data_IF_692676213700
#
_entry.id   IF_692676213700
#
_cell.length_a   1.000
_cell.length_b   1.000
_cell.length_c   1.000
_cell.angle_alpha   90.00
_cell.angle_beta   90.00
_cell.angle_gamma   90.00
#
_symmetry.space_group_name_H-M   'P 1'
#
loop_
_entity.id
_entity.type
_entity.pdbx_description
1 polymer ?
#
# COMPACT_ATOMS: atom_id res chain seq x y z
N UNK A 1 -9.40 32.54 23.56
CA UNK A 1 -9.56 32.87 22.03
C UNK A 1 -7.91 32.57 20.96
N UNK A 2 -7.86 31.49 20.60
CA UNK A 2 -6.51 31.42 19.77
C UNK A 2 -6.65 32.47 18.70
N UNK A 3 -5.39 33.08 18.53
CA UNK A 3 -5.28 34.24 17.25
C UNK A 3 -5.80 33.21 16.12
N UNK A 4 -6.26 33.89 15.36
CA UNK A 4 -6.92 32.98 13.86
C UNK A 4 -5.28 33.24 12.81
N UNK A 5 -4.13 34.49 13.34
CA UNK A 5 -2.65 34.67 12.28
C UNK A 5 -1.68 33.84 13.32
N UNK A 6 -1.82 33.20 14.34
CA UNK A 6 -1.00 32.32 14.87
C UNK A 6 -1.64 30.79 14.05
N UNK A 7 -2.56 30.62 13.87
CA UNK A 7 -3.35 29.51 13.63
C UNK A 7 -2.93 29.26 11.91
N UNK A 8 -2.85 30.49 11.02
CA UNK A 8 -2.54 29.98 9.93
C UNK A 8 -0.91 30.15 9.66
N UNK A 9 -0.25 31.08 10.58
CA UNK A 9 1.02 30.22 10.75
C UNK A 9 1.78 29.30 11.01
N UNK A 10 1.06 28.39 12.03
CA UNK A 10 1.62 27.15 12.16
C UNK A 10 1.65 26.14 11.25
N UNK A 11 0.13 26.30 10.32
CA UNK A 11 -0.30 25.70 9.06
C UNK A 11 0.16 26.14 8.06
N UNK A 12 1.21 27.36 8.07
CA UNK A 12 1.71 27.43 6.60
C UNK A 12 2.90 26.29 6.63
N UNK A 13 2.76 26.09 4.85
CA UNK A 13 3.62 25.28 4.27
C UNK A 13 5.36 25.57 4.44
N UNK A 14 5.49 26.79 5.20
CA UNK A 14 6.82 27.48 5.14
C UNK A 14 7.60 25.99 6.45
N UNK A 15 6.48 25.96 7.41
CA UNK A 15 7.28 25.01 9.07
C UNK A 15 7.59 23.73 8.32
N UNK A 16 6.55 23.09 7.55
CA UNK A 16 6.84 21.61 7.42
C UNK A 16 8.09 21.30 6.04
N UNK A 17 9.05 21.76 5.43
CA UNK A 17 10.22 21.59 5.02
C UNK A 17 11.15 21.78 6.22
N UNK A 18 11.08 22.64 7.20
CA UNK A 18 12.01 22.90 8.05
C UNK A 18 12.50 21.90 9.02
N UNK A 19 10.93 21.12 8.80
CA UNK A 19 11.19 20.22 10.02
C UNK A 19 11.69 18.35 9.08
N UNK A 20 11.56 18.56 7.91
CA UNK A 20 12.03 17.30 6.98
C UNK A 20 13.42 17.73 6.79
N UNK A 21 13.85 18.58 7.29
CA UNK A 21 15.35 18.69 7.12
C UNK A 21 16.27 18.76 7.67
N UNK A 22 16.17 18.33 8.79
CA UNK A 22 16.53 18.50 10.12
C UNK A 22 16.96 17.18 11.02
N UNK A 23 17.76 16.49 11.30
CA UNK A 23 17.84 15.56 11.91
C UNK A 23 18.52 15.60 13.83
N UNK A 24 17.53 15.49 14.51
CA UNK A 24 18.49 15.37 16.18
C UNK A 24 19.42 14.58 15.97
N UNK A 25 20.56 14.97 16.72
CA UNK A 25 21.75 13.87 17.08
C UNK A 25 22.03 14.00 18.21
N UNK A 26 22.38 12.92 19.03
CA UNK A 26 22.55 11.86 20.09
C UNK A 26 22.68 13.28 21.60
N UNK A 27 23.55 14.05 20.89
CA UNK A 27 23.84 15.42 21.54
C UNK A 27 22.91 16.81 22.06
N UNK A 28 21.42 16.08 21.31
CA UNK A 28 19.94 17.25 21.39
C UNK A 28 20.68 18.45 19.97
N UNK A 29 21.90 18.87 19.48
CA UNK A 29 21.88 19.87 18.10
C UNK A 29 21.12 18.76 17.55
N UNK A 30 20.96 19.92 15.97
CA UNK A 30 20.53 19.64 14.66
C UNK A 30 21.16 19.48 13.76
N UNK A 31 21.80 18.38 13.18
CA UNK A 31 21.81 18.34 12.14
C UNK A 31 20.93 18.74 10.54
N UNK A 32 21.28 19.50 9.50
CA UNK A 32 20.95 19.64 8.51
C UNK A 32 20.89 18.74 7.37
N UNK A 33 19.77 18.00 6.95
CA UNK A 33 20.17 17.13 5.79
C UNK A 33 20.16 17.84 4.78
N UNK A 34 21.24 17.85 3.69
CA UNK A 34 20.89 18.10 2.25
C UNK A 34 20.08 17.30 1.33
N UNK A 35 19.10 18.11 1.25
CA UNK A 35 17.95 16.90 0.19
C UNK A 35 18.98 17.45 -0.99
N UNK A 36 18.40 16.75 -1.65
CA UNK A 36 18.38 16.75 -3.33
C UNK A 36 17.94 17.53 -3.91
N UNK A 37 18.30 18.59 -4.24
CA UNK A 37 17.45 19.67 -5.29
C UNK A 37 16.16 18.78 -6.22
N UNK A 38 15.21 19.51 -5.78
CA UNK A 38 13.66 18.63 -6.09
C UNK A 38 14.00 18.96 -7.89
N UNK A 39 14.16 17.78 -8.65
CA UNK A 39 13.68 17.40 -9.95
C UNK A 39 12.69 18.25 -10.28
N UNK A 40 12.29 19.31 -11.01
CA UNK A 40 10.88 20.14 -11.27
C UNK A 40 9.98 18.84 -11.56
N UNK A 41 8.97 18.90 -11.17
CA UNK A 41 7.69 17.79 -11.49
C UNK A 41 7.85 17.52 -12.85
N UNK A 42 8.27 18.50 -13.74
CA UNK A 42 7.57 18.20 -14.97
C UNK A 42 8.84 17.08 -16.16
N UNK A 43 9.52 17.78 -15.46
CA UNK A 43 10.82 16.47 -16.11
C UNK A 43 10.42 14.81 -15.87
N UNK A 44 10.14 14.63 -14.77
CA UNK A 44 9.75 13.17 -14.80
C UNK A 44 8.39 12.42 -15.69
N UNK A 45 7.89 12.87 -16.03
CA UNK A 45 6.91 13.02 -16.93
C UNK A 45 7.51 12.74 -18.39
N UNK A 46 8.48 12.76 -18.37
CA UNK A 46 8.78 12.81 -19.67
C UNK A 46 10.15 11.67 -20.39
N UNK A 47 10.49 10.66 -19.10
CA UNK A 47 10.81 9.43 -19.58
C UNK A 47 10.58 8.61 -20.95
N UNK A 48 11.00 8.77 -21.71
CA UNK A 48 10.56 8.42 -23.12
C UNK A 48 10.08 6.75 -22.70
N UNK A 49 8.88 6.68 -23.26
CA UNK A 49 8.59 5.03 -22.77
C UNK A 49 7.88 4.93 -22.16
N UNK A 50 7.04 5.30 -21.04
CA UNK A 50 5.97 5.63 -19.87
C UNK A 50 4.99 5.86 -21.02
N UNK A 51 3.93 4.77 -21.17
CA UNK A 51 2.22 5.80 -22.15
C UNK A 51 1.89 6.50 -20.99
N UNK A 52 1.16 7.28 -21.88
CA UNK A 52 0.36 8.42 -21.00
C UNK A 52 -0.97 7.74 -19.83
N UNK A 53 -1.12 8.38 -19.02
CA UNK A 53 -2.35 7.96 -18.22
C UNK A 53 -3.32 7.64 -18.92
N UNK A 54 -4.10 6.62 -18.92
CA UNK A 54 -5.03 5.84 -20.16
C UNK A 54 -4.67 5.32 -20.92
N UNK A 55 -3.41 4.67 -21.52
CA UNK A 55 -3.07 3.79 -22.60
C UNK A 55 -2.42 2.47 -21.90
N UNK A 56 -2.94 2.27 -20.97
CA UNK A 56 -2.68 0.67 -20.64
C UNK A 56 -3.79 -0.51 -21.09
N UNK A 57 -3.06 -1.42 -22.18
CA UNK A 57 -4.16 -1.93 -22.54
C UNK A 57 -5.10 -2.75 -21.45
N UNK A 58 -6.05 -2.56 -21.04
CA UNK A 58 -6.70 -3.28 -20.17
C UNK A 58 -6.78 -4.49 -20.77
N UNK A 59 -6.41 -5.14 -21.58
CA UNK A 59 -6.91 -6.53 -22.23
C UNK A 59 -6.32 -7.26 -21.91
N UNK A 60 -7.00 -8.72 -21.71
CA UNK A 60 -6.69 -9.93 -21.20
C UNK A 60 -5.51 -10.27 -21.24
N UNK A 61 -4.70 -10.46 -21.18
CA UNK A 61 -3.48 -11.31 -21.75
C UNK A 61 -3.49 -12.96 -22.94
N UNK A 62 -4.66 -13.44 -22.22
CA UNK A 62 -5.29 -14.10 -23.37
C UNK A 62 -6.22 -13.84 -24.22
N UNK A 63 -5.99 -12.49 -24.53
CA UNK A 63 -7.02 -11.77 -25.52
C UNK A 63 -6.00 -11.35 -26.60
N UNK A 64 -5.19 -11.48 -26.41
CA UNK A 64 -3.68 -10.65 -27.56
C UNK A 64 -3.99 -11.50 -29.17
N UNK A 65 -4.74 -11.03 -29.57
CA UNK A 65 -4.23 -12.14 -30.67
C UNK A 65 -3.02 -11.76 -31.41
N UNK A 66 -2.08 -13.32 -31.38
CA UNK A 66 -1.04 -13.83 -32.04
C UNK A 66 -0.11 -13.75 -31.16
N UNK A 67 -0.55 -13.76 -29.37
CA UNK A 67 0.58 -14.14 -28.54
C UNK A 67 0.53 -16.11 -28.31
N UNK A 68 1.41 -16.31 -29.08
CA UNK A 68 1.86 -17.77 -29.13
C UNK A 68 1.95 -17.87 -27.11
N UNK A 69 1.21 -18.67 -26.69
CA UNK A 69 1.97 -19.64 -25.66
C UNK A 69 3.03 -19.47 -25.31
N UNK A 70 3.42 -18.86 -24.49
CA UNK A 70 4.59 -19.13 -24.23
C UNK A 70 5.11 -19.89 -23.14
N UNK A 71 5.33 -21.05 -23.10
CA UNK A 71 5.92 -21.74 -22.13
C UNK A 71 6.43 -21.17 -21.56
N UNK A 72 6.11 -21.65 -19.62
CA UNK A 72 6.78 -20.87 -18.70
C UNK A 72 8.28 -20.88 -18.94
N UNK A 73 8.96 -20.19 -18.52
CA UNK A 73 10.48 -19.89 -18.64
C UNK A 73 10.56 -20.27 -17.19
N UNK A 74 11.74 -21.56 -17.26
CA UNK A 74 12.43 -22.11 -15.92
C UNK A 74 13.29 -20.98 -15.39
N UNK A 75 13.26 -20.78 -13.81
CA UNK A 75 12.04 -21.42 -12.72
C UNK A 75 11.25 -20.80 -12.84
N UNK A 76 10.28 -21.10 -11.75
CA UNK A 76 9.17 -20.77 -11.72
C UNK A 76 8.92 -20.36 -10.08
N UNK A 77 8.33 -19.66 -9.71
CA UNK A 77 8.10 -18.87 -8.41
C UNK A 77 7.69 -19.89 -7.36
N UNK A 78 6.76 -21.44 -8.23
CA UNK A 78 6.00 -22.31 -7.67
C UNK A 78 7.33 -23.10 -7.05
N UNK A 79 7.99 -23.42 -7.53
CA UNK A 79 9.78 -24.07 -7.45
C UNK A 79 10.19 -24.08 -5.72
N UNK A 80 10.05 -22.32 -6.13
CA UNK A 80 10.82 -21.66 -4.42
C UNK A 80 9.50 -22.32 -3.08
N UNK A 81 8.26 -22.04 -3.39
CA UNK A 81 6.98 -22.65 -2.40
C UNK A 81 7.64 -24.42 -2.12
N UNK A 82 7.96 -24.80 -2.85
CA UNK A 82 8.24 -26.21 -3.27
C UNK A 82 9.20 -26.57 -2.58
N UNK A 83 10.39 -25.71 -2.69
CA UNK A 83 11.54 -25.83 -1.90
C UNK A 83 12.47 -26.59 -2.68
N UNK A 84 12.37 -26.48 -4.15
CA UNK A 84 13.05 -27.08 -5.52
C UNK A 84 14.30 -25.68 -5.61
N UNK A 85 14.01 -24.78 -5.35
CA UNK A 85 15.12 -23.12 -5.48
C UNK A 85 14.38 -22.28 -4.19
N UNK A 86 16.08 -21.85 -4.15
CA UNK A 86 15.51 -20.67 -2.73
C UNK A 86 15.20 -19.22 -3.64
N UNK A 87 14.52 -18.47 -2.60
CA UNK A 87 14.60 -17.30 -3.12
C UNK A 87 15.45 -16.23 -3.74
N UNK A 88 16.71 -16.87 -3.16
CA UNK A 88 17.60 -15.71 -3.59
C UNK A 88 18.16 -16.09 -4.89
N UNK A 89 17.79 -17.58 -5.17
CA UNK A 89 18.12 -18.08 -6.34
C UNK A 89 17.14 -17.92 -7.18
N UNK A 90 15.92 -17.71 -6.99
CA UNK A 90 15.21 -17.47 -7.99
C UNK A 90 14.90 -15.75 -8.23
N UNK A 91 15.40 -14.63 -7.05
CA UNK A 91 15.25 -13.77 -7.23
C UNK A 91 16.87 -12.71 -8.68
N UNK A 92 17.89 -13.86 -8.39
CA UNK A 92 18.84 -13.72 -9.08
C UNK A 92 18.58 -14.29 -10.57
N UNK A 93 17.73 -14.79 -10.66
CA UNK A 93 16.90 -14.75 -12.67
C UNK A 93 16.39 -13.74 -12.86
N UNK A 94 15.85 -13.09 -12.52
CA UNK A 94 15.43 -12.11 -12.70
C UNK A 94 15.71 -10.46 -12.90
N UNK A 95 15.65 -9.70 -14.65
CA UNK A 95 16.36 -8.47 -14.39
C UNK A 95 15.82 -7.46 -14.24
N UNK A 96 17.09 -6.74 -14.10
CA UNK A 96 16.13 -5.53 -12.83
C UNK A 96 15.25 -4.55 -13.89
N UNK A 97 14.92 -4.65 -14.90
CA UNK A 97 13.16 -4.57 -15.59
C UNK A 97 12.41 -5.07 -14.88
N UNK A 98 12.68 -6.93 -14.83
CA UNK A 98 11.68 -7.46 -14.21
C UNK A 98 11.29 -7.16 -12.51
N UNK A 99 12.20 -6.93 -11.84
CA UNK A 99 12.44 -6.42 -10.95
C UNK A 99 11.46 -5.12 -10.33
N UNK A 100 11.93 -3.87 -11.17
CA UNK A 100 11.35 -2.33 -11.02
C UNK A 100 9.66 -3.18 -11.28
N UNK A 101 9.22 -3.70 -12.60
CA UNK A 101 7.93 -4.04 -12.52
C UNK A 101 7.53 -4.82 -11.28
N UNK A 102 7.67 -5.09 -10.76
CA UNK A 102 6.91 -6.12 -9.32
C UNK A 102 6.75 -4.99 -8.33
N UNK A 103 7.95 -3.80 -8.04
CA UNK A 103 7.30 -2.93 -7.59
C UNK A 103 6.89 -1.57 -7.82
N UNK A 104 6.24 -1.91 -9.18
CA UNK A 104 4.76 -0.83 -9.93
C UNK A 104 3.80 -1.46 -9.44
N UNK A 105 2.67 -0.84 -9.24
CA UNK A 105 1.39 -1.24 -9.16
C UNK A 105 0.79 -2.04 -10.45
N UNK A 106 0.08 -2.50 -10.16
CA UNK A 106 -0.83 -3.23 -11.45
C UNK A 106 -1.77 -3.36 -11.74
N UNK A 107 -2.35 -3.30 -13.17
CA UNK A 107 -3.98 -3.13 -13.26
C UNK A 107 -5.08 -4.28 -12.46
N UNK A 108 -5.76 -3.53 -12.23
CA UNK A 108 -6.78 -3.90 -11.37
C UNK A 108 -8.02 -5.01 -11.97
N UNK A 109 -7.50 -6.26 -11.26
CA UNK A 109 -8.76 -7.74 -11.86
C UNK A 109 -9.16 -8.14 -11.25
N UNK A 110 -10.95 -7.76 -11.25
CA UNK A 110 -11.63 -8.44 -10.55
C UNK A 110 -12.10 -7.01 -9.68
N UNK A 111 -12.85 -7.32 -8.41
CA UNK A 111 -13.75 -6.63 -7.29
C UNK A 111 -12.91 -5.93 -6.67
N UNK A 112 -11.62 -5.37 -6.84
CA UNK A 112 -10.40 -5.11 -5.92
C UNK A 112 -10.77 -3.44 -6.46
N UNK A 113 -10.84 -2.67 -5.50
CA UNK A 113 -10.83 -1.11 -5.69
C UNK A 113 -9.38 0.09 -5.93
N UNK A 114 -8.52 -1.47 -5.07
CA UNK A 114 -6.80 -0.38 -5.79
C UNK A 114 -6.14 -1.58 -6.83
N UNK A 115 -4.83 -0.91 -7.11
CA UNK A 115 -4.11 -2.05 -7.67
C UNK A 115 -3.35 -3.06 -7.26
N UNK A 116 -3.14 -3.96 -7.29
CA UNK A 116 -2.59 -5.43 -7.43
C UNK A 116 -0.92 -5.38 -7.33
N UNK A 117 -0.27 -6.37 -7.32
CA UNK A 117 1.47 -6.42 -7.18
C UNK A 117 1.70 -7.20 -7.77
N UNK A 118 3.15 -7.86 -8.22
CA UNK A 118 3.52 -8.60 -9.21
C UNK A 118 3.11 -8.40 -10.34
N UNK A 119 2.72 -9.97 -10.97
CA UNK A 119 1.98 -9.86 -12.42
C UNK A 119 3.46 -10.22 -13.03
N UNK A 120 4.25 -11.08 -13.39
CA UNK A 120 5.00 -11.68 -14.14
C UNK A 120 4.90 -12.73 -14.20
N UNK A 121 4.09 -13.10 -15.26
CA UNK A 121 3.66 -14.64 -15.43
C UNK A 121 4.66 -15.23 -15.81
N UNK A 122 5.75 -15.00 -16.68
CA UNK A 122 6.59 -15.63 -17.33
C UNK A 122 7.59 -16.08 -16.76
N UNK A 123 7.33 -15.80 -15.07
CA UNK A 123 7.68 -16.79 -13.78
C UNK A 123 7.21 -16.99 -12.83
N UNK A 124 5.60 -17.08 -13.36
CA UNK A 124 5.09 -17.81 -12.50
C UNK A 124 4.89 -16.46 -11.42
N UNK A 125 5.18 -15.70 -11.37
CA UNK A 125 4.47 -14.70 -10.46
C UNK A 125 3.57 -13.77 -11.07
N UNK A 126 2.24 -14.43 -9.83
CA UNK A 126 0.80 -13.84 -9.74
C UNK A 126 0.35 -12.36 -9.83
N UNK A 127 -0.64 -11.63 -10.49
CA UNK A 127 -0.96 -10.36 -10.06
C UNK A 127 -2.42 -10.38 -8.72
N UNK A 128 -1.49 -10.08 -7.87
CA UNK A 128 -1.87 -10.45 -6.70
C UNK A 128 -2.88 -9.01 -6.30
N UNK A 129 -4.36 -9.13 -5.89
CA UNK A 129 -4.94 -8.00 -5.88
C UNK A 129 -4.94 -7.50 -4.52
N UNK A 130 -5.49 -5.95 -4.48
CA UNK A 130 -5.54 -5.46 -3.23
C UNK A 130 -6.43 -5.11 -2.93
N UNK A 131 -7.01 -4.65 -1.60
CA UNK A 131 -8.10 -3.80 -1.38
C UNK A 131 -8.13 -2.93 -0.91
N UNK A 132 -8.36 -1.68 -0.38
CA UNK A 132 -8.35 -0.78 0.65
C UNK A 132 -9.78 -1.14 1.77
N UNK A 133 -9.63 -0.17 2.86
CA UNK A 133 -10.67 -0.49 3.44
C UNK A 133 -10.12 -0.50 5.03
N UNK A 134 -9.66 0.49 6.18
CA UNK A 134 -9.01 -0.04 7.01
C UNK A 134 -10.23 -0.22 8.10
N UNK A 135 -11.45 0.16 7.92
CA UNK A 135 -13.24 0.24 8.73
C UNK A 135 -13.59 -0.66 7.93
N UNK A 136 -13.32 -1.78 6.82
CA UNK A 136 -14.04 -2.62 5.92
C UNK A 136 -13.58 -2.68 4.81
N UNK A 137 -13.85 -4.02 3.89
CA UNK A 137 -13.20 -4.17 2.80
C UNK A 137 -13.85 -3.08 1.77
N UNK A 138 -13.18 -2.78 0.92
CA UNK A 138 -13.89 -1.40 -0.58
C UNK A 138 -13.72 -2.52 -1.47
N UNK A 139 -14.92 -2.66 -1.99
CA UNK A 139 -15.15 -3.36 -3.26
C UNK A 139 -15.67 -2.51 -3.98
N UNK A 140 -14.98 -2.54 -5.50
CA UNK A 140 -15.86 -1.57 -6.21
C UNK A 140 -17.51 -1.51 -6.48
N UNK A 141 -18.19 -0.65 -6.46
CA UNK A 141 -19.58 -0.06 -6.18
C UNK A 141 -20.21 -0.93 -7.27
N UNK A 142 -20.11 -0.75 -8.71
CA UNK A 142 -19.99 -1.62 -9.93
C UNK A 142 -20.39 -3.09 -9.93
N UNK A 143 -19.35 -3.63 -9.01
CA UNK A 143 -19.57 -5.35 -8.51
C UNK A 143 -20.92 -5.45 -7.95
N UNK A 144 -21.36 -4.96 -7.54
CA UNK A 144 -22.95 -4.66 -6.60
C UNK A 144 -22.67 -5.88 -5.55
N UNK A 145 -21.22 -6.05 -5.12
CA UNK A 145 -21.53 -6.61 -3.69
C UNK A 145 -21.12 -5.67 -2.90
N UNK A 146 -21.92 -5.98 -1.76
CA UNK A 146 -21.76 -4.88 -0.52
C UNK A 146 -20.88 -5.88 1.26
N UNK A 147 -20.40 -4.98 1.25
CA UNK A 147 -19.13 -5.42 2.47
C UNK A 147 -19.65 -4.69 3.78
N UNK A 148 -19.17 -5.38 4.71
CA UNK A 148 -19.51 -4.58 6.09
C UNK A 148 -18.86 -3.55 6.62
N UNK A 149 -19.17 -2.15 7.02
CA UNK A 149 -18.73 -1.27 7.50
C UNK A 149 -18.48 -1.41 8.87
N UNK A 150 -17.47 -1.47 9.41
CA UNK A 150 -16.71 -1.62 10.97
C UNK A 150 -16.42 -0.59 11.67
N UNK A 151 -16.53 -0.08 12.61
CA UNK A 151 -16.33 1.19 13.01
C UNK A 151 -14.76 1.88 13.00
N UNK A 152 -14.19 3.29 12.75
CA UNK A 152 -13.05 3.54 12.57
C UNK A 152 -12.03 2.71 13.53
N UNK A 153 -10.90 2.72 13.29
CA UNK A 153 -9.76 2.15 14.28
C UNK A 153 -9.69 3.08 15.90
N UNK A 154 -9.96 4.27 15.80
CA UNK A 154 -9.98 4.62 17.00
C UNK A 154 -10.51 4.70 17.97
N UNK A 155 -12.38 4.27 17.69
CA UNK A 155 -13.11 4.15 17.99
C UNK A 155 -13.03 2.64 18.79
N UNK A 156 -12.64 1.42 17.99
CA UNK A 156 -12.06 0.17 18.55
C UNK A 156 -11.14 -0.04 19.76
N UNK A 157 -10.38 0.99 19.71
CA UNK A 157 -8.89 1.14 20.28
C UNK A 157 -9.67 1.35 21.96
N UNK A 158 -11.05 2.83 21.73
CA UNK A 158 -11.62 3.21 23.18
C UNK A 158 -12.17 1.82 24.11
N UNK A 159 -12.68 0.46 23.30
CA UNK A 159 -12.87 -0.37 24.08
C UNK A 159 -12.00 -1.00 24.73
N UNK A 160 -10.68 -1.01 24.53
CA UNK A 160 -9.67 -1.23 25.25
C UNK A 160 -9.87 -3.69 25.55
N UNK A 161 -10.89 -3.61 24.51
CA UNK A 161 -10.52 -5.03 23.97
C UNK A 161 -9.70 -5.53 22.76
N UNK A 162 -9.08 -6.20 22.83
CA UNK A 162 -8.33 -7.40 21.94
C UNK A 162 -9.11 -7.96 21.09
N UNK A 163 -10.00 -8.72 22.13
CA UNK A 163 -10.89 -9.71 21.49
C UNK A 163 -12.05 -9.11 20.74
N UNK A 164 -12.74 -8.85 20.68
CA UNK A 164 -13.83 -7.89 19.83
C UNK A 164 -12.82 -7.38 18.23
N UNK A 165 -11.65 -6.85 18.83
CA UNK A 165 -10.90 -6.63 17.45
C UNK A 165 -10.67 -7.72 16.36
N UNK A 166 -10.17 -8.82 17.29
CA UNK A 166 -9.90 -10.09 16.37
C UNK A 166 -10.70 -10.25 16.03
N UNK A 167 -12.51 -10.37 16.56
CA UNK A 167 -13.55 -11.06 15.84
C UNK A 167 -13.95 -10.08 14.46
N UNK A 168 -13.33 -8.70 14.44
CA UNK A 168 -13.78 -8.12 13.75
C UNK A 168 -12.75 -8.10 12.12
N UNK A 169 -11.75 -8.38 12.54
CA UNK A 169 -10.68 -8.81 11.53
C UNK A 169 -10.85 -10.25 11.15
N UNK A 170 -11.17 -11.15 11.82
CA UNK A 170 -11.51 -12.62 11.40
C UNK A 170 -12.98 -12.25 10.63
N UNK A 171 -13.92 -11.66 11.12
CA UNK A 171 -15.27 -11.40 10.05
C UNK A 171 -14.32 -10.48 8.43
N UNK A 172 -13.99 -9.48 8.28
CA UNK A 172 -13.80 -9.05 7.74
C UNK A 172 -12.40 -9.88 6.41
N UNK A 173 -11.71 -10.83 7.22
CA UNK A 173 -10.93 -11.92 6.77
C UNK A 173 -11.81 -13.01 5.75
N UNK A 174 -13.19 -13.06 6.48
CA UNK A 174 -13.91 -13.86 5.23
C UNK A 174 -14.49 -13.30 4.23
N UNK A 175 -14.78 -12.14 4.61
CA UNK A 175 -15.10 -11.13 3.36
C UNK A 175 -13.91 -10.94 2.29
N UNK A 176 -12.25 -10.59 2.67
CA UNK A 176 -12.04 -10.99 1.53
C UNK A 176 -11.19 -12.38 1.09
N UNK A 177 -11.41 -13.38 1.86
CA UNK A 177 -11.27 -14.60 0.86
C UNK A 177 -12.47 -14.69 -0.05
N UNK A 178 -14.05 -14.73 0.72
CA UNK A 178 -14.98 -14.70 -0.44
C UNK A 178 -14.97 -13.84 -1.32
N UNK A 179 -14.48 -12.78 -1.47
CA UNK A 179 -13.98 -11.57 -2.89
C UNK A 179 -12.66 -12.44 -3.57
N UNK A 180 -12.08 -13.26 -3.09
CA UNK A 180 -10.74 -13.22 -3.77
C UNK A 180 -9.33 -12.43 -3.75
N UNK A 181 -9.90 -11.73 -2.86
CA UNK A 181 -8.61 -10.42 -2.85
C UNK A 181 -7.69 -11.27 -2.27
N UNK A 182 -6.49 -10.94 -2.65
CA UNK A 182 -5.16 -11.36 -2.09
C UNK A 182 -4.59 -10.65 -0.89
N UNK A 183 -4.46 -9.33 -0.79
CA UNK A 183 -3.94 -8.15 0.63
C UNK A 183 -5.34 -7.79 0.76
N UNK A 184 -5.50 -6.91 2.30
CA UNK A 184 -6.61 -6.53 2.69
C UNK A 184 -5.02 -5.12 3.12
N UNK A 185 -5.69 -4.13 2.63
CA UNK A 185 -4.69 -2.83 3.38
C UNK A 185 -5.45 -2.64 4.81
N UNK A 186 -5.30 -3.17 5.66
CA UNK A 186 -5.57 -3.49 7.08
C UNK A 186 -4.58 -3.79 8.06
N UNK A 187 -4.30 -4.04 9.58
CA UNK A 187 -5.01 -2.36 10.08
C UNK A 187 -3.74 -1.43 9.64
N UNK A 188 -4.38 -0.11 9.47
CA UNK A 188 -3.33 1.33 9.61
C UNK A 188 -3.25 1.22 10.83
N UNK A 189 -1.66 1.35 11.37
CA UNK A 189 -1.21 1.11 12.28
C UNK A 189 -0.03 2.52 12.39
N UNK A 190 -0.01 3.52 12.07
CA UNK A 190 0.17 4.91 12.16
C UNK A 190 0.14 5.42 13.81
N UNK A 191 0.68 5.65 14.28
CA UNK A 191 0.10 6.75 15.80
C UNK A 191 -0.06 7.75 15.62
N UNK A 192 -1.19 8.28 16.35
CA UNK A 192 -1.31 9.83 16.46
C UNK A 192 -0.47 10.60 16.82
N UNK A 193 0.63 11.35 15.89
CA UNK A 193 1.35 12.24 16.07
C UNK A 193 0.86 13.70 16.29
N UNK A 194 -0.11 13.83 15.47
CA UNK A 194 -0.25 15.61 15.98
C UNK A 194 -2.25 15.59 15.17
N UNK A 195 -2.79 15.77 15.79
CA UNK A 195 -4.16 16.19 15.82
C UNK A 195 -4.68 16.64 13.98
N UNK A 196 -3.42 17.62 13.10
CA UNK A 196 -3.50 18.13 11.88
C UNK A 196 -3.62 17.27 11.40
N UNK A 197 -3.39 15.76 11.42
CA UNK A 197 -3.38 14.73 10.51
C UNK A 197 -5.08 14.07 10.40
N UNK A 198 -4.89 14.27 8.91
CA UNK A 198 -6.55 13.96 8.26
C UNK A 198 -6.96 12.28 8.17
N UNK A 199 -6.05 12.00 8.32
CA UNK A 199 -6.18 10.24 8.69
C UNK A 199 -6.36 9.66 10.24
N UNK A 200 -6.11 10.46 11.59
CA UNK A 200 -5.66 9.88 12.28
C UNK A 200 -7.18 9.09 13.23
N UNK A 201 -8.00 9.47 11.99
CA UNK A 201 -9.76 8.96 12.72
C UNK A 201 -9.16 6.64 11.95
N UNK A 202 -8.39 6.52 11.14
CA UNK A 202 -7.93 4.96 10.87
C UNK A 202 -7.04 4.89 11.46
N UNK A 203 -6.45 5.04 12.43
CA UNK A 203 -5.30 4.80 13.18
C UNK A 203 -5.77 4.19 14.66
N UNK A 204 -4.81 3.18 15.37
CA UNK A 204 -5.88 3.05 16.59
C UNK A 204 -5.44 3.98 17.96
N UNK A 205 -4.32 4.22 18.06
CA UNK A 205 -3.92 5.17 19.39
C UNK A 205 -2.30 5.80 18.80
N UNK A 206 -2.63 6.98 19.55
CA UNK A 206 -1.09 7.73 19.89
C UNK A 206 0.17 6.82 20.77
N UNK A 207 -0.08 5.89 21.41
CA UNK A 207 0.52 5.12 21.91
C UNK A 207 0.93 4.31 21.40
N UNK A 208 2.36 3.38 20.84
CA UNK A 208 2.39 2.31 19.83
C UNK A 208 2.43 0.91 21.22
N UNK A 209 2.18 1.02 21.94
CA UNK A 209 2.02 -0.43 22.87
C UNK A 209 0.40 -0.56 22.77
N UNK A 210 -0.42 0.46 22.45
CA UNK A 210 -1.83 0.35 22.24
C UNK A 210 -2.37 0.13 20.84
N UNK A 211 -1.31 0.46 19.89
CA UNK A 211 -1.38 0.86 18.81
C UNK A 211 -1.34 -0.95 18.07
N UNK A 212 -0.06 -1.77 18.68
CA UNK A 212 0.36 -2.73 18.38
C UNK A 212 -0.63 -4.02 18.91
N UNK A 213 -1.22 -3.75 19.90
CA UNK A 213 -2.02 -4.70 21.01
C UNK A 213 -3.57 -5.01 19.90
N UNK A 214 -3.75 -3.89 19.86
CA UNK A 214 -4.78 -4.02 18.82
C UNK A 214 -4.81 -4.31 17.50
N UNK A 215 -3.71 -4.42 17.03
CA UNK A 215 -3.48 -4.46 15.07
C UNK A 215 -2.61 -5.99 15.71
N UNK A 216 -2.65 -6.70 16.37
CA UNK A 216 -1.80 -8.05 16.51
C UNK A 216 -3.40 -8.82 16.93
#
# INVERSE_FOLDING_TARGET
ELDDDAILEQLSPKCAPTLLHRRMLADGSYREIACAPETPREDWRKLEGIPDEGQYPLENPDQIPGCAWIPPIKPQLIEVAEGDLTLDEFMSLLSDEDMARLLGGQPNRGVANTFGFGNLPTYGVPNVMTADGPAGLRIKPECGVTTTAFPCATLLACTWNTEIVREIGAAGAREVHENGIGVWLTPAINIHRTPLCGRNFEYYSEDPLVAGEMAA
#
